data_IF_796230951193
#
_entry.id   IF_796230951193
#
_cell.length_a   1.000
_cell.length_b   1.000
_cell.length_c   1.000
_cell.angle_alpha   90.00
_cell.angle_beta   90.00
_cell.angle_gamma   90.00
#
_symmetry.space_group_name_H-M   'P 1'
#
loop_
_entity.id
_entity.type
_entity.pdbx_description
1 polymer ?
#
# COMPACT_ATOMS: atom_id res chain seq x y z
N UNK A 1 5.99 -10.20 21.32
CA UNK A 1 5.05 -9.20 21.14
C UNK A 1 5.11 -7.99 20.08
N UNK A 2 6.03 -7.90 19.14
CA UNK A 2 5.88 -6.60 18.36
C UNK A 2 5.03 -6.80 17.12
N UNK A 3 4.15 -8.20 16.83
CA UNK A 3 3.64 -8.30 15.81
C UNK A 3 1.99 -7.50 16.51
N UNK A 4 1.75 -7.00 17.52
CA UNK A 4 0.36 -6.67 18.17
C UNK A 4 0.14 -5.12 17.94
N UNK A 5 1.86 -4.35 17.75
CA UNK A 5 1.93 -2.94 17.97
C UNK A 5 2.17 -2.50 16.55
N UNK A 6 0.85 -1.53 16.02
CA UNK A 6 0.61 -1.13 15.00
C UNK A 6 1.29 0.05 14.97
N UNK A 7 0.54 0.74 15.94
CA UNK A 7 1.18 2.52 15.85
C UNK A 7 1.62 2.52 17.60
N UNK A 8 2.61 2.98 17.61
CA UNK A 8 3.39 3.86 18.72
C UNK A 8 4.00 5.17 18.35
N UNK A 9 3.18 6.14 18.21
CA UNK A 9 4.13 7.53 18.01
C UNK A 9 4.11 8.18 19.25
N UNK A 10 4.56 9.85 18.78
CA UNK A 10 3.76 10.90 19.95
C UNK A 10 4.32 11.90 18.44
N UNK A 11 3.23 12.92 18.36
CA UNK A 11 2.72 14.31 17.59
C UNK A 11 3.76 15.64 18.51
N UNK A 12 3.73 16.47 17.84
CA UNK A 12 3.81 17.75 18.67
C UNK A 12 3.53 18.41 16.97
N UNK A 13 2.29 18.98 17.70
CA UNK A 13 2.18 20.73 16.63
C UNK A 13 2.82 21.83 16.94
N UNK A 14 4.19 22.06 16.46
CA UNK A 14 4.50 23.45 16.77
C UNK A 14 3.78 24.31 16.00
N UNK A 15 3.57 25.43 16.72
CA UNK A 15 2.81 26.81 16.47
C UNK A 15 3.10 27.33 15.00
N UNK A 16 3.94 27.14 14.62
CA UNK A 16 4.93 27.88 12.81
C UNK A 16 3.60 27.59 11.37
N UNK A 17 3.57 28.98 11.43
CA UNK A 17 2.76 29.52 10.06
C UNK A 17 1.48 28.65 10.35
N UNK A 18 1.24 27.77 9.26
CA UNK A 18 0.01 27.27 9.77
C UNK A 18 -0.34 26.07 10.11
N UNK A 19 1.00 25.89 11.37
CA UNK A 19 0.73 24.58 12.42
C UNK A 19 1.89 23.61 11.54
N UNK A 20 2.77 23.33 11.92
CA UNK A 20 4.10 22.10 11.39
C UNK A 20 3.74 20.82 12.80
N UNK A 21 3.13 20.09 12.37
CA UNK A 21 2.99 18.90 12.79
C UNK A 21 4.20 17.83 12.61
N UNK A 22 5.06 17.95 14.10
CA UNK A 22 6.11 16.59 13.91
C UNK A 22 5.78 15.29 14.69
N UNK A 23 5.60 14.33 14.07
CA UNK A 23 5.33 13.05 14.36
C UNK A 23 6.92 12.51 14.43
N UNK A 24 7.20 11.31 16.15
CA UNK A 24 8.16 10.89 16.18
C UNK A 24 7.51 8.82 16.48
N UNK A 25 8.65 7.78 16.31
CA UNK A 25 7.80 7.03 16.34
C UNK A 25 7.55 5.70 15.34
N UNK A 26 6.39 5.14 15.75
CA UNK A 26 6.06 4.17 14.40
C UNK A 26 4.60 4.46 14.05
N UNK A 27 4.43 4.77 12.69
CA UNK A 27 3.56 5.03 12.21
C UNK A 27 3.03 4.80 10.67
N UNK A 28 1.88 4.88 10.77
CA UNK A 28 1.35 4.27 9.44
C UNK A 28 1.97 4.82 8.37
N UNK A 29 1.99 3.97 7.03
CA UNK A 29 3.03 4.34 5.88
C UNK A 29 1.96 5.77 5.31
N UNK A 30 3.34 6.40 4.68
CA UNK A 30 2.93 7.76 3.68
C UNK A 30 2.85 7.46 2.41
N UNK A 31 3.32 6.27 1.73
CA UNK A 31 3.11 5.60 0.52
C UNK A 31 1.50 4.86 0.80
N UNK A 32 0.79 4.30 -0.47
CA UNK A 32 -0.19 3.39 -0.37
C UNK A 32 -1.51 4.21 -0.11
N UNK A 33 -2.12 3.65 -1.37
CA UNK A 33 -3.84 4.17 -1.09
C UNK A 33 -4.22 3.00 0.28
N UNK A 34 -4.39 2.07 0.10
CA UNK A 34 -4.78 0.89 0.61
C UNK A 34 -4.27 1.14 2.15
N UNK A 35 -5.16 1.34 3.48
CA UNK A 35 -4.50 0.86 4.55
C UNK A 35 -4.39 -0.56 5.21
N UNK A 36 -3.48 -0.51 6.09
CA UNK A 36 -3.23 -2.39 6.57
C UNK A 36 -4.47 -2.17 7.58
N UNK A 37 -5.64 -1.50 7.80
CA UNK A 37 -6.87 -2.29 8.44
C UNK A 37 -7.81 -2.32 7.10
N UNK A 38 -8.50 -3.44 7.08
CA UNK A 38 -9.39 -3.90 5.95
C UNK A 38 -10.67 -2.63 6.29
N UNK A 39 -11.05 -2.42 7.62
CA UNK A 39 -12.26 -1.43 7.57
C UNK A 39 -12.09 -0.11 6.72
N UNK A 40 -10.46 0.59 6.58
CA UNK A 40 -10.61 1.38 5.44
C UNK A 40 -10.23 1.15 4.43
N UNK A 41 -10.46 -0.54 4.00
CA UNK A 41 -10.34 -0.34 2.48
C UNK A 41 -11.83 -0.39 1.76
N UNK A 42 -11.66 -0.01 0.71
CA UNK A 42 -12.77 -0.75 -0.09
C UNK A 42 -13.09 -2.40 -0.58
N UNK A 43 -12.06 -3.02 -0.51
CA UNK A 43 -12.04 -4.60 -1.23
C UNK A 43 -11.82 -5.15 0.19
N UNK A 44 -11.61 -6.12 0.90
CA UNK A 44 -11.30 -6.97 1.98
C UNK A 44 -9.62 -7.21 1.96
N UNK A 45 -9.43 -7.79 0.58
CA UNK A 45 -8.16 -8.05 0.03
C UNK A 45 -7.37 -7.17 -0.32
N UNK A 46 -5.98 -6.70 -0.27
CA UNK A 46 -5.32 -5.34 -0.78
C UNK A 46 -5.02 -5.83 -1.96
N UNK A 47 -4.24 -4.93 -2.86
CA UNK A 47 -3.71 -4.96 -4.33
C UNK A 47 -2.34 -5.51 -3.96
N UNK A 48 -1.91 -5.42 -5.27
CA UNK A 48 -0.23 -6.29 -5.09
C UNK A 48 0.29 -5.10 -4.88
N UNK A 49 0.38 -3.55 -5.35
CA UNK A 49 1.12 -2.69 -4.54
C UNK A 49 1.01 -2.90 -3.33
N UNK A 50 -0.10 -2.39 -2.59
CA UNK A 50 -0.25 -2.16 -1.66
C UNK A 50 0.50 -3.87 -0.37
N UNK A 51 0.46 -4.79 -1.24
CA UNK A 51 1.10 -5.99 -0.27
C UNK A 51 2.84 -6.04 -0.83
N UNK A 52 3.43 -4.88 -1.34
CA UNK A 52 4.64 -4.81 -1.84
C UNK A 52 5.22 -3.06 -1.14
N UNK A 53 4.40 -2.38 -0.72
CA UNK A 53 4.29 -1.05 -0.04
C UNK A 53 4.67 -1.23 1.26
N UNK A 54 5.50 -0.30 2.37
CA UNK A 54 5.03 -0.75 3.71
C UNK A 54 4.04 -0.19 4.15
N UNK A 55 3.28 -1.05 5.19
CA UNK A 55 2.06 -1.00 5.55
C UNK A 55 2.55 0.68 6.77
N UNK A 56 3.57 -0.04 7.68
CA UNK A 56 3.96 0.88 8.80
C UNK A 56 5.84 1.39 8.80
N UNK A 57 5.93 2.78 9.21
CA UNK A 57 7.46 3.73 8.94
C UNK A 57 7.90 3.42 10.55
N UNK A 58 8.91 3.62 10.72
CA UNK A 58 9.37 4.07 12.13
C UNK A 58 10.67 5.23 11.80
N UNK A 59 10.74 6.19 12.50
CA UNK A 59 11.26 7.34 12.05
C UNK A 59 10.83 8.42 12.75
N UNK A 60 10.80 9.56 11.83
CA UNK A 60 10.25 10.81 12.28
C UNK A 60 9.88 11.47 10.98
N UNK A 61 8.69 12.18 11.30
CA UNK A 61 8.27 13.11 9.88
C UNK A 61 7.50 14.81 10.59
N UNK A 62 7.54 15.58 9.75
CA UNK A 62 7.23 16.42 9.91
C UNK A 62 6.47 16.85 8.52
N UNK A 63 5.11 17.67 8.59
CA UNK A 63 3.87 17.86 8.32
C UNK A 63 3.64 19.08 8.39
N UNK A 64 3.06 19.99 7.02
CA UNK A 64 3.03 21.49 7.31
C UNK A 64 1.93 21.76 5.95
N UNK A 65 0.73 22.17 6.28
CA UNK A 65 -0.24 22.65 5.40
C UNK A 65 0.66 23.63 4.79
N UNK A 66 0.60 23.47 3.56
CA UNK A 66 1.39 24.85 2.72
C UNK A 66 0.65 25.84 2.00
N UNK A 67 -0.64 25.72 1.88
CA UNK A 67 -1.90 26.40 2.05
C UNK A 67 -3.03 25.43 2.22
N UNK A 68 -4.43 26.38 2.06
CA UNK A 68 -5.46 25.36 2.89
C UNK A 68 -5.88 23.81 1.35
N UNK A 69 -5.26 23.75 0.75
CA UNK A 69 -5.30 23.07 -0.64
C UNK A 69 -4.03 21.55 -0.47
N UNK A 70 -3.15 22.67 0.20
CA UNK A 70 -1.80 21.60 -0.56
C UNK A 70 -0.80 21.51 0.78
N UNK A 71 -1.07 20.08 1.57
CA UNK A 71 -0.10 19.93 2.60
C UNK A 71 1.33 18.89 1.58
N UNK A 72 2.62 19.11 2.76
CA UNK A 72 3.93 18.87 2.28
C UNK A 72 3.96 18.09 3.45
N UNK A 73 5.03 17.02 3.39
CA UNK A 73 5.35 16.37 4.53
C UNK A 73 7.05 15.68 4.15
N UNK A 74 8.06 16.01 4.78
CA UNK A 74 9.08 15.52 4.74
C UNK A 74 9.02 14.07 5.62
N UNK A 75 9.94 13.24 5.59
CA UNK A 75 10.23 12.19 6.15
C UNK A 75 11.33 10.99 6.71
N UNK A 76 12.15 11.29 7.66
CA UNK A 76 13.34 10.10 7.76
C UNK A 76 13.11 9.02 8.66
N UNK A 77 13.01 7.85 7.81
CA UNK A 77 13.06 6.74 8.18
C UNK A 77 14.06 5.49 8.39
N UNK A 78 13.98 4.41 9.85
CA UNK A 78 14.79 3.34 9.10
C UNK A 78 14.98 2.73 7.73
N UNK A 79 14.15 2.66 7.08
CA UNK A 79 13.45 2.06 6.08
C UNK A 79 12.43 1.51 5.19
N UNK A 80 12.98 0.51 4.17
CA UNK A 80 11.53 0.97 3.79
C UNK A 80 10.61 -0.68 4.45
N UNK A 81 11.11 -1.49 4.78
CA UNK A 81 10.15 -2.73 5.17
C UNK A 81 10.83 -2.18 6.77
N UNK A 82 12.13 -1.98 7.48
CA UNK A 82 12.52 -2.42 8.38
C UNK A 82 11.62 -1.30 9.41
N UNK A 83 11.58 -1.81 10.85
CA UNK A 83 11.77 -1.01 11.96
C UNK A 83 12.64 -0.62 12.76
N UNK A 84 13.79 -1.58 12.62
CA UNK A 84 15.08 -1.66 13.28
C UNK A 84 15.80 -0.62 11.57
N UNK A 85 16.71 0.02 11.77
CA UNK A 85 18.00 0.39 11.04
C UNK A 85 18.82 -0.77 10.54
N UNK A 86 18.82 -0.67 8.99
CA UNK A 86 19.16 -1.81 8.30
C UNK A 86 20.36 -1.39 8.15
N UNK A 87 21.08 -0.29 8.23
CA UNK A 87 22.36 0.19 7.63
C UNK A 87 22.73 1.27 8.99
N UNK A 88 23.45 2.22 8.56
CA UNK A 88 24.07 3.71 8.81
C UNK A 88 23.62 5.01 8.69
N UNK A 89 22.80 4.76 7.53
CA UNK A 89 22.07 5.31 6.77
C UNK A 89 21.02 5.64 6.94
N UNK A 90 20.16 6.48 7.45
CA UNK A 90 18.37 6.21 7.18
C UNK A 90 17.68 6.18 5.43
N UNK A 91 16.50 6.03 5.78
CA UNK A 91 16.21 6.40 4.30
C UNK A 91 15.02 7.53 4.84
N UNK A 92 14.93 8.57 3.43
CA UNK A 92 14.25 9.78 3.19
C UNK A 92 13.21 9.80 2.05
N UNK A 93 12.79 10.65 2.60
CA UNK A 93 10.69 10.91 1.63
C UNK A 93 10.63 12.00 1.63
N UNK A 94 9.59 12.39 0.62
CA UNK A 94 8.72 13.39 1.20
C UNK A 94 7.40 12.92 0.35
N UNK A 95 6.18 13.42 1.00
CA UNK A 95 4.65 13.24 0.25
C UNK A 95 4.04 14.65 0.54
N UNK A 96 3.48 15.14 -0.93
CA UNK A 96 2.63 16.12 -0.90
C UNK A 96 0.96 15.50 -1.41
N UNK A 97 0.33 15.82 -0.80
CA UNK A 97 -1.48 15.98 -1.12
C UNK A 97 -1.91 17.26 -1.81
N UNK A 98 -2.36 17.32 -2.47
CA UNK A 98 -3.05 18.34 -3.20
C UNK A 98 -4.37 18.07 -3.89
N UNK A 99 -5.39 18.82 -2.82
CA UNK A 99 -7.11 18.91 -3.41
C UNK A 99 -7.05 20.05 -4.12
N UNK A 100 -6.80 19.60 -5.72
CA UNK A 100 -6.82 20.32 -6.61
C UNK A 100 -8.59 20.80 -6.91
N UNK A 101 -9.56 20.13 -6.27
CA UNK A 101 -11.36 20.50 -6.14
C UNK A 101 -11.76 19.65 -5.12
N UNK A 102 -12.71 20.14 -4.24
CA UNK A 102 -13.47 19.68 -3.59
C UNK A 102 -13.77 18.05 -4.06
N UNK A 103 -13.96 17.50 -5.09
CA UNK A 103 -13.73 16.20 -5.35
C UNK A 103 -12.33 15.45 -5.81
N UNK A 104 -11.21 16.16 -6.15
CA UNK A 104 -10.17 15.63 -6.68
C UNK A 104 -9.02 15.89 -5.92
N UNK A 105 -8.60 14.79 -5.60
CA UNK A 105 -7.29 15.07 -4.51
C UNK A 105 -6.14 13.67 -5.63
N UNK A 106 -4.85 14.68 -5.53
CA UNK A 106 -3.66 13.99 -5.90
C UNK A 106 -2.62 13.66 -4.84
N UNK A 107 -2.10 12.58 -4.15
CA UNK A 107 -1.06 12.31 -3.63
C UNK A 107 0.26 11.76 -4.55
N UNK A 108 1.34 12.44 -4.09
CA UNK A 108 2.36 11.70 -4.31
C UNK A 108 3.73 11.52 -2.84
N UNK A 109 4.16 10.46 -3.50
CA UNK A 109 5.37 10.14 -2.30
C UNK A 109 6.37 9.70 -2.89
N UNK A 110 7.88 10.53 -3.05
CA UNK A 110 8.68 9.78 -2.96
C UNK A 110 9.68 9.41 -1.93
N UNK A 111 10.56 8.22 -1.89
CA UNK A 111 11.27 7.17 -1.07
C UNK A 111 12.66 6.99 -1.46
N UNK A 112 13.92 7.34 -1.16
CA UNK A 112 14.98 6.94 -1.74
C UNK A 112 15.57 6.58 0.12
N UNK A 113 16.38 5.72 -0.26
CA UNK A 113 17.21 4.96 0.89
C UNK A 113 17.79 3.73 0.57
N UNK A 114 18.75 3.30 1.58
CA UNK A 114 19.41 1.96 1.36
C UNK A 114 18.25 0.96 2.29
N UNK A 115 18.27 -0.34 1.82
CA UNK A 115 16.96 -1.15 2.26
C UNK A 115 17.90 -2.50 1.99
N UNK A 116 18.73 -2.58 2.02
CA UNK A 116 19.63 -3.91 2.32
C UNK A 116 20.56 -4.14 3.27
N UNK A 117 20.28 -4.82 4.50
CA UNK A 117 21.10 -5.50 5.40
C UNK A 117 22.94 -5.09 5.46
N UNK A 118 23.61 -4.00 5.64
CA UNK A 118 24.46 -4.27 6.28
C UNK A 118 25.79 -4.36 4.73
N UNK A 119 25.14 -3.66 3.99
CA UNK A 119 25.30 -3.06 2.65
C UNK A 119 26.03 -1.69 2.44
N UNK A 120 26.96 -1.49 1.24
CA UNK A 120 27.35 -0.10 1.44
C UNK A 120 26.31 0.60 0.70
N UNK A 121 26.36 1.62 0.55
CA UNK A 121 25.45 3.12 0.68
C UNK A 121 24.93 3.89 -1.07
N UNK A 122 25.46 2.44 -1.93
CA UNK A 122 25.57 2.62 -3.08
C UNK A 122 24.39 2.08 -3.99
N UNK A 123 23.43 0.83 -2.74
CA UNK A 123 22.94 0.03 -2.57
C UNK A 123 21.36 0.57 -2.10
N UNK A 124 20.90 1.85 -3.03
CA UNK A 124 19.44 2.49 -2.82
C UNK A 124 18.32 2.10 -3.20
N UNK A 125 17.35 1.62 -3.00
CA UNK A 125 16.27 2.02 -3.72
C UNK A 125 15.42 3.45 -3.61
N UNK A 126 15.21 3.53 -4.54
CA UNK A 126 14.12 4.58 -5.50
C UNK A 126 12.85 4.70 -5.36
N UNK A 127 12.01 5.08 -4.83
CA UNK A 127 10.48 4.53 -5.29
C UNK A 127 9.42 5.58 -5.26
N UNK A 128 8.47 5.52 -6.02
CA UNK A 128 7.74 6.74 -6.32
C UNK A 128 5.91 6.40 -6.02
N UNK A 129 5.31 6.75 -5.22
CA UNK A 129 3.82 6.11 -5.22
C UNK A 129 2.80 7.41 -5.75
N UNK A 130 1.71 7.11 -6.39
CA UNK A 130 1.12 8.16 -6.98
C UNK A 130 -0.20 7.92 -6.93
N UNK A 131 -1.09 8.49 -6.63
CA UNK A 131 -2.63 8.17 -6.07
C UNK A 131 -3.27 9.49 -6.83
N UNK A 132 -4.55 9.19 -7.98
CA UNK A 132 -5.32 10.46 -8.02
C UNK A 132 -6.64 9.70 -7.35
N UNK A 133 -7.54 10.65 -6.78
CA UNK A 133 -8.45 10.09 -6.02
C UNK A 133 -9.90 11.18 -6.73
N UNK A 134 -10.53 10.80 -6.90
CA UNK A 134 -12.13 11.56 -7.48
C UNK A 134 -13.37 10.82 -6.83
N UNK A 135 -14.10 11.48 -5.72
CA UNK A 135 -15.27 11.52 -5.17
C UNK A 135 -16.42 12.02 -5.73
N UNK A 136 -17.39 10.93 -6.20
CA UNK A 136 -18.30 11.83 -6.41
C UNK A 136 -19.58 11.54 -5.28
N UNK A 137 -21.04 11.69 -5.80
CA UNK A 137 -21.72 11.67 -4.77
C UNK A 137 -22.02 10.10 -4.37
N UNK A 138 -22.27 9.47 -5.05
CA UNK A 138 -22.46 7.69 -5.40
C UNK A 138 -21.35 6.95 -5.81
N UNK A 139 -20.67 7.51 -6.07
CA UNK A 139 -19.34 6.72 -6.59
C UNK A 139 -17.52 7.48 -6.75
N UNK A 140 -16.97 6.54 -6.11
CA UNK A 140 -15.69 7.11 -5.79
C UNK A 140 -14.95 6.49 -6.34
N UNK A 141 -13.52 6.97 -6.96
CA UNK A 141 -12.77 6.31 -7.86
C UNK A 141 -11.38 6.72 -7.00
N UNK A 142 -10.27 6.00 -7.08
CA UNK A 142 -9.19 6.16 -7.11
C UNK A 142 -8.14 5.25 -7.74
N UNK A 143 -7.10 6.04 -8.48
CA UNK A 143 -5.88 5.46 -9.32
C UNK A 143 -4.92 5.55 -8.35
N UNK A 144 -4.11 4.70 -8.40
CA UNK A 144 -2.62 4.46 -7.75
C UNK A 144 -1.39 3.79 -9.01
N UNK A 145 -0.16 4.51 -8.76
CA UNK A 145 0.39 3.52 -9.32
C UNK A 145 2.12 3.88 -9.03
N UNK A 146 2.56 2.80 -8.91
CA UNK A 146 4.01 2.78 -8.10
C UNK A 146 4.75 2.12 -9.06
N UNK A 147 6.37 2.97 -8.95
CA UNK A 147 7.21 2.78 -9.47
C UNK A 147 8.54 2.69 -8.68
N UNK A 148 9.59 1.76 -8.70
CA UNK A 148 10.72 1.49 -7.99
C UNK A 148 11.51 0.80 -9.04
N UNK A 149 12.73 1.03 -8.40
CA UNK A 149 14.34 0.33 -8.64
C UNK A 149 15.43 0.36 -7.80
N UNK A 150 16.44 -0.69 -7.61
CA UNK A 150 16.37 -0.79 -6.74
C UNK A 150 18.47 -1.20 -7.26
N UNK A 151 19.78 -1.13 -6.97
CA UNK A 151 20.42 -2.05 -7.15
C UNK A 151 20.88 -2.90 -5.83
N UNK A 152 21.21 -3.88 -6.37
CA UNK A 152 21.66 -5.24 -5.23
C UNK A 152 23.00 -5.22 -4.95
N UNK A 153 23.20 -5.38 -3.89
CA UNK A 153 24.98 -5.97 -3.15
C UNK A 153 25.48 -7.08 -3.90
N UNK A 154 26.70 -7.58 -4.32
CA UNK A 154 26.85 -8.47 -4.41
C UNK A 154 26.85 -9.10 -6.37
N UNK A 155 26.06 -7.82 -6.77
CA UNK A 155 25.75 -8.24 -8.14
C UNK A 155 26.28 -7.00 -9.45
N UNK A 156 27.82 -6.48 -9.04
CA UNK A 156 28.48 -5.38 -9.67
C UNK A 156 28.06 -5.69 -11.09
N UNK A 157 28.08 -4.60 -11.76
CA UNK A 157 27.48 -4.60 -13.05
C UNK A 157 26.29 -4.54 -13.99
N UNK A 158 25.49 -5.29 -12.84
CA UNK A 158 24.26 -5.59 -13.52
C UNK A 158 23.34 -4.39 -13.27
N UNK A 159 22.05 -4.43 -14.31
CA UNK A 159 21.55 -3.02 -14.49
C UNK A 159 20.41 -3.20 -13.00
N UNK A 160 19.86 -2.10 -12.50
CA UNK A 160 19.21 -2.12 -11.34
C UNK A 160 18.09 -2.52 -11.70
N UNK A 161 17.48 -3.41 -10.27
CA UNK A 161 16.13 -3.89 -10.77
C UNK A 161 15.46 -2.84 -10.94
N UNK A 162 13.98 -3.46 -11.29
CA UNK A 162 12.86 -2.38 -11.61
C UNK A 162 11.85 -3.06 -11.34
N UNK A 163 10.36 -2.53 -10.93
CA UNK A 163 9.06 -2.58 -10.52
C UNK A 163 8.11 -1.58 -10.89
N UNK A 164 7.05 -1.77 -11.37
CA UNK A 164 5.71 -1.08 -11.46
C UNK A 164 4.57 -1.77 -11.34
N UNK A 165 3.81 -1.15 -10.74
CA UNK A 165 2.20 -2.03 -10.68
C UNK A 165 1.20 -0.44 -10.58
N UNK A 166 0.36 -0.69 -10.48
CA UNK A 166 -1.13 -0.34 -11.02
C UNK A 166 -2.34 -0.59 -9.84
N UNK A 167 -3.54 0.08 -9.59
CA UNK A 167 -4.30 -0.20 -9.43
C UNK A 167 -5.59 0.88 -9.60
N UNK A 168 -6.66 0.32 -10.02
CA UNK A 168 -8.08 1.52 -9.73
C UNK A 168 -9.20 1.29 -9.27
N UNK A 169 -9.31 1.78 -7.83
CA UNK A 169 -10.42 1.23 -7.30
C UNK A 169 -12.16 2.06 -7.93
N UNK A 170 -12.61 1.57 -8.11
CA UNK A 170 -14.13 1.98 -8.42
C UNK A 170 -14.95 1.37 -7.39
N UNK A 171 -15.41 2.05 -6.44
CA UNK A 171 -16.58 1.69 -5.69
C UNK A 171 -17.86 2.71 -5.50
N UNK A 172 -19.08 2.07 -5.95
CA UNK A 172 -20.26 2.67 -6.38
C UNK A 172 -21.02 2.42 -5.24
N UNK A 173 -22.12 3.20 -4.36
CA UNK A 173 -22.52 3.08 -3.75
C UNK A 173 -24.22 3.00 -4.50
N UNK A 174 -24.83 1.75 -4.70
CA UNK A 174 -26.15 1.73 -5.10
C UNK A 174 -27.17 1.79 -5.43
N UNK A 175 -27.74 1.89 -3.93
CA UNK A 175 -28.82 1.91 -2.92
C UNK A 175 -29.09 1.57 -1.38
N UNK A 176 -29.23 2.45 -0.49
CA UNK A 176 -29.64 2.10 1.05
C UNK A 176 -28.10 2.14 1.03
N UNK A 177 -28.19 0.08 1.68
CA UNK A 177 -26.86 -0.37 2.45
C UNK A 177 -25.45 -1.01 1.64
N UNK A 178 -26.18 -0.87 0.43
CA UNK A 178 -25.30 -1.57 -0.78
C UNK A 178 -24.57 -1.03 -1.63
N UNK A 179 -23.27 -1.23 -1.64
CA UNK A 179 -21.89 -0.74 -2.31
C UNK A 179 -21.36 -1.92 -3.63
N UNK A 180 -21.15 -1.78 -4.34
CA UNK A 180 -20.07 -2.61 -5.38
C UNK A 180 -18.70 -1.60 -5.15
N UNK A 181 -18.08 -2.88 -5.56
CA UNK A 181 -16.35 -1.90 -5.69
C UNK A 181 -16.11 -3.15 -7.16
N UNK A 182 -15.27 -2.42 -7.62
CA UNK A 182 -14.24 -3.28 -8.68
C UNK A 182 -12.81 -2.56 -8.65
N UNK A 183 -11.78 -3.55 -8.58
CA UNK A 183 -10.52 -3.35 -8.31
C UNK A 183 -9.41 -4.26 -9.90
N UNK A 184 -9.27 -3.67 -10.70
CA UNK A 184 -8.39 -3.99 -11.51
C UNK A 184 -6.91 -3.35 -11.38
N UNK A 185 -6.05 -4.83 -11.14
CA UNK A 185 -4.65 -3.96 -11.19
C UNK A 185 -3.47 -4.80 -11.38
N UNK A 186 -2.70 -4.82 -11.72
CA UNK A 186 -1.51 -5.13 -12.42
C UNK A 186 -0.01 -5.06 -11.47
N UNK A 187 1.14 -5.43 -11.76
CA UNK A 187 1.82 -5.54 -11.10
C UNK A 187 3.07 -6.34 -11.43
N UNK A 188 4.22 -5.36 -12.02
CA UNK A 188 5.44 -6.24 -12.81
C UNK A 188 6.52 -6.07 -12.12
N UNK A 189 7.26 -6.83 -11.47
CA UNK A 189 8.43 -7.27 -10.90
C UNK A 189 9.54 -8.01 -12.24
N UNK A 190 9.91 -7.38 -12.72
CA UNK A 190 11.09 -7.51 -13.64
C UNK A 190 12.08 -8.30 -13.18
N UNK A 191 12.65 -8.30 -12.20
CA UNK A 191 13.58 -9.09 -11.75
C UNK A 191 13.13 -9.65 -10.06
N UNK A 192 12.54 -10.35 -9.82
CA UNK A 192 12.38 -10.72 -8.60
C UNK A 192 12.57 -9.73 -7.37
N UNK A 193 12.67 -9.16 -7.60
CA UNK A 193 13.00 -8.53 -6.35
C UNK A 193 11.98 -7.88 -5.30
N UNK A 194 10.98 -7.49 -5.41
CA UNK A 194 9.80 -7.47 -4.52
C UNK A 194 8.87 -8.99 -4.39
N UNK A 195 8.50 -9.17 -5.25
CA UNK A 195 7.83 -10.40 -4.96
C UNK A 195 8.58 -11.96 -4.87
N UNK A 196 10.37 -12.13 -4.92
CA UNK A 196 11.08 -12.95 -4.89
C UNK A 196 11.38 -13.70 -6.06
N UNK A 197 10.76 -13.75 -7.31
CA UNK A 197 9.72 -13.92 -8.81
C UNK A 197 9.75 -13.06 -9.76
N UNK A 198 10.47 -13.42 -10.87
CA UNK A 198 10.21 -12.25 -12.19
C UNK A 198 8.93 -12.59 -12.79
N UNK A 199 7.78 -11.55 -12.66
CA UNK A 199 6.56 -12.11 -12.64
C UNK A 199 6.21 -10.39 -13.36
N UNK A 200 4.84 -10.96 -14.21
CA UNK A 200 3.71 -9.61 -14.48
C UNK A 200 2.91 -10.08 -14.07
N UNK A 201 1.94 -9.40 -13.33
CA UNK A 201 0.84 -10.17 -12.21
C UNK A 201 -0.39 -8.84 -13.25
N UNK A 202 -1.36 -9.85 -13.41
CA UNK A 202 -2.63 -9.09 -13.99
C UNK A 202 -4.12 -9.51 -12.71
N UNK A 203 -4.49 -8.80 -12.12
CA UNK A 203 -5.61 -9.41 -11.10
C UNK A 203 -7.04 -8.11 -11.22
N UNK A 204 -7.92 -9.04 -10.92
CA UNK A 204 -9.30 -8.02 -10.82
C UNK A 204 -10.49 -8.54 -9.54
N UNK A 205 -10.02 -7.74 -8.85
CA UNK A 205 -11.25 -7.50 -7.61
C UNK A 205 -12.53 -7.18 -7.93
N UNK A 206 -13.46 -7.98 -7.45
CA UNK A 206 -15.04 -7.70 -7.20
C UNK A 206 -15.61 -7.80 -6.15
N UNK A 207 -16.15 -6.52 -5.26
CA UNK A 207 -16.73 -6.81 -4.13
C UNK A 207 -18.06 -6.27 -3.69
N UNK A 208 -19.15 -6.89 -3.28
CA UNK A 208 -20.04 -6.88 -2.91
C UNK A 208 -20.68 -6.16 -1.45
N UNK A 209 -20.59 -4.81 -0.96
CA UNK A 209 -20.63 -4.59 0.37
C UNK A 209 -22.23 -4.84 1.28
N UNK A 210 -22.15 -4.96 1.82
CA UNK A 210 -23.47 -4.86 2.44
C UNK A 210 -23.63 -3.56 3.57
N UNK A 211 -23.55 -2.93 4.31
CA UNK A 211 -23.35 -1.93 5.49
C UNK A 211 -24.68 -2.08 6.39
N UNK A 212 -24.73 -2.55 7.48
CA UNK A 212 -25.83 -2.06 8.46
C UNK A 212 -25.99 -0.82 8.94
N UNK A 213 -27.08 -0.97 9.26
CA UNK A 213 -28.03 0.87 9.47
C UNK A 213 -27.54 1.06 10.88
N UNK A 214 -26.62 0.45 11.87
CA UNK A 214 -26.17 0.80 13.28
C UNK A 214 -26.06 1.78 13.28
N UNK A 215 -26.79 2.58 14.66
CA UNK A 215 -26.08 3.77 15.21
C UNK A 215 -24.27 3.97 15.66
N UNK A 216 -24.18 2.91 16.62
CA UNK A 216 -22.63 2.56 17.65
C UNK A 216 -21.93 1.76 16.90
N UNK A 217 -22.36 0.57 16.00
CA UNK A 217 -21.68 -0.09 15.67
C UNK A 217 -21.10 0.05 14.16
N UNK A 218 -20.32 0.36 13.33
CA UNK A 218 -20.28 0.25 11.99
C UNK A 218 -19.96 -1.81 11.72
N UNK A 219 -20.61 -2.26 11.36
CA UNK A 219 -20.82 -3.52 11.04
C UNK A 219 -21.02 -3.79 9.49
N UNK A 220 -20.18 -4.08 8.98
CA UNK A 220 -20.28 -4.87 7.00
C UNK A 220 -19.89 -5.95 6.84
N UNK A 221 -21.00 -6.28 6.10
CA UNK A 221 -20.45 -7.53 5.60
C UNK A 221 -19.91 -7.76 3.61
N UNK A 222 -18.60 -7.96 3.65
CA UNK A 222 -18.24 -8.13 2.19
C UNK A 222 -18.07 -9.66 1.58
N UNK A 223 -18.81 -9.58 0.56
CA UNK A 223 -18.67 -11.10 -0.16
C UNK A 223 -17.75 -10.59 -1.55
N UNK A 224 -16.31 -10.83 -1.44
CA UNK A 224 -14.95 -10.46 -2.38
C UNK A 224 -14.84 -11.82 -3.26
N UNK A 225 -14.94 -11.90 -4.57
CA UNK A 225 -14.11 -12.64 -5.74
C UNK A 225 -13.08 -11.64 -6.32
N UNK A 226 -11.78 -12.96 -6.28
CA UNK A 226 -9.95 -12.28 -6.86
C UNK A 226 -9.66 -13.05 -7.96
N UNK A 227 -9.66 -12.66 -8.85
CA UNK A 227 -8.73 -13.24 -9.82
C UNK A 227 -7.52 -12.49 -10.53
N UNK A 228 -6.59 -13.63 -10.47
CA UNK A 228 -5.33 -13.12 -9.87
C UNK A 228 -4.53 -14.48 -11.39
N UNK A 229 -3.74 -13.68 -12.54
CA UNK A 229 -2.95 -14.01 -13.44
C UNK A 229 -1.59 -14.00 -13.55
N UNK A 230 -0.80 -14.43 -13.31
CA UNK A 230 0.98 -14.53 -13.53
C UNK A 230 1.48 -14.79 -14.47
N UNK A 231 2.25 -13.79 -15.69
CA UNK A 231 3.32 -14.30 -16.20
C UNK A 231 4.45 -14.41 -16.17
N UNK A 232 5.51 -15.02 -16.46
CA UNK A 232 6.78 -14.92 -16.16
C UNK A 232 7.28 -16.05 -15.44
N UNK A 233 9.40 -16.36 -15.91
CA UNK A 233 9.90 -17.23 -15.47
C UNK A 233 10.06 -17.42 -13.86
N UNK A 234 9.38 -18.46 -13.27
CA UNK A 234 9.41 -18.82 -11.86
C UNK A 234 8.52 -18.35 -11.25
N UNK A 235 7.66 -17.39 -11.77
CA UNK A 235 6.62 -16.78 -11.61
C UNK A 235 4.79 -17.54 -10.78
N UNK A 236 3.74 -17.81 -10.15
CA UNK A 236 2.68 -18.03 -10.30
C UNK A 236 2.54 -18.35 -8.84
N UNK A 237 1.34 -19.05 -8.52
CA UNK A 237 0.52 -19.41 -7.48
C UNK A 237 0.71 -20.70 -6.80
N UNK A 238 0.79 -20.95 -5.37
CA UNK A 238 1.07 -22.17 -4.80
C UNK A 238 -0.12 -23.06 -5.38
N UNK A 239 0.30 -24.22 -6.02
CA UNK A 239 -0.71 -25.45 -6.35
C UNK A 239 -0.70 -26.74 -5.14
N UNK A 240 -1.23 -27.54 -4.64
CA UNK A 240 -1.02 -28.86 -4.20
C UNK A 240 -0.94 -29.58 -5.19
N UNK A 241 0.77 -30.25 -5.32
CA UNK A 241 1.42 -31.08 -6.30
C UNK A 241 -0.03 -32.46 -6.45
N UNK A 242 -0.82 -32.74 -5.93
CA UNK A 242 -1.32 -33.80 -6.39
C UNK A 242 -1.35 -35.55 -5.67
N UNK A 243 0.30 -35.93 -6.71
CA UNK A 243 0.59 -37.14 -6.05
C UNK A 243 1.91 -36.93 -4.71
N UNK A 244 2.30 -36.03 -4.95
CA UNK A 244 3.39 -36.10 -3.60
C UNK A 244 2.57 -34.53 -2.55
N UNK A 245 2.52 -34.49 -1.50
CA UNK A 245 2.25 -33.62 -0.59
C UNK A 245 3.00 -32.36 0.03
N UNK A 246 4.40 -33.11 -0.08
CA UNK A 246 5.70 -32.48 -0.07
C UNK A 246 6.18 -31.90 -1.36
N UNK A 247 5.34 -31.77 -2.64
CA UNK A 247 6.13 -31.26 -3.79
C UNK A 247 4.84 -30.12 -3.86
N UNK A 248 5.37 -28.91 -3.98
CA UNK A 248 4.38 -27.55 -4.29
C UNK A 248 5.04 -27.11 -5.84
N UNK A 249 3.53 -27.16 -6.08
CA UNK A 249 3.46 -26.85 -7.72
C UNK A 249 3.23 -25.01 -8.23
N UNK A 250 3.58 -24.30 -9.04
CA UNK A 250 3.09 -23.08 -9.53
C UNK A 250 1.68 -23.59 -10.47
N UNK A 251 0.55 -22.60 -10.41
CA UNK A 251 -0.02 -22.61 -11.41
C UNK A 251 -0.16 -21.01 -11.52
N UNK A 252 -0.52 -20.58 -12.67
CA UNK A 252 -0.01 -19.59 -13.21
C UNK A 252 -1.41 -18.47 -13.23
N UNK A 253 -2.90 -19.51 -12.39
CA UNK A 253 -3.80 -18.81 -12.52
C UNK A 253 -4.55 -18.88 -10.84
N UNK A 254 -4.71 -17.99 -10.20
CA UNK A 254 -5.89 -18.38 -9.13
C UNK A 254 -7.05 -17.31 -8.93
N UNK A 255 -8.36 -18.48 -8.48
CA UNK A 255 -9.49 -17.76 -7.54
C UNK A 255 -9.34 -17.65 -6.37
N UNK A 256 -9.51 -16.45 -5.70
CA UNK A 256 -10.27 -16.56 -4.14
C UNK A 256 -11.75 -15.84 -3.90
N UNK A 257 -12.64 -16.62 -3.06
CA UNK A 257 -13.65 -16.21 -2.59
C UNK A 257 -13.58 -16.04 -1.27
N UNK A 258 -14.08 -14.98 -0.57
CA UNK A 258 -14.47 -14.18 0.62
C UNK A 258 -15.32 -13.66 0.91
N UNK A 259 -16.09 -14.49 2.32
CA UNK A 259 -16.92 -13.92 3.06
C UNK A 259 -16.32 -13.31 4.38
N UNK A 260 -16.65 -11.99 4.37
CA UNK A 260 -15.83 -10.77 5.27
C UNK A 260 -16.89 -10.17 6.40
N UNK A 261 -16.72 -10.37 7.98
CA UNK A 261 -17.87 -9.33 8.83
C UNK A 261 -16.60 -8.38 9.19
N UNK A 262 -16.75 -7.31 8.64
CA UNK A 262 -15.91 -6.18 9.60
C UNK A 262 -17.08 -5.65 10.33
N UNK A 263 -16.47 -5.63 11.89
CA UNK A 263 -17.30 -4.64 13.33
C UNK A 263 -16.15 -3.56 13.53
N UNK A 264 -16.71 -2.38 13.93
CA UNK A 264 -15.85 -1.20 14.38
C UNK A 264 -16.55 -0.29 15.32
N UNK A 265 -16.08 -0.12 16.67
CA UNK A 265 -17.13 0.59 17.15
C UNK A 265 -16.05 2.05 17.10
N UNK A 266 -16.72 3.21 17.08
CA UNK A 266 -16.24 4.35 17.05
C UNK A 266 -16.58 4.84 18.46
N UNK A 267 -15.45 5.31 19.36
CA UNK A 267 -15.51 6.43 20.45
C UNK A 267 -17.05 7.24 19.91
N UNK A 268 -17.49 7.54 21.07
CA UNK A 268 -18.53 8.76 21.21
C UNK A 268 -17.38 10.25 21.38
#
# INVERSE_FOLDING_TARGET
VRRHIHRANMSYLAPVGNGLTITAGLFNSLMGYESLYAKDNANYTRSWIADNTPYMMFGVNAQYPLTDNLTVTAFVVNGYYHLAHPNNLPSYGGRWIWKATPRVALTQTLYAGPTQTDTSLEFWRLYGNHILEWTGDDVTVAASFDIGTESIAGQPGRPRTFVMGGNMVVRWHITGPWSVVLRPEFYWDRNGRWTGSEQFVKAITSTVEYKFPYKWTNMVVRAEHRYDDSTGAGGGFFKNGGIRPDVVGLAREQHLLLLGVLVSFDSP
#
